data_IF_466254991890
#
_entry.id   IF_466254991890
#
_cell.length_a   1.000
_cell.length_b   1.000
_cell.length_c   1.000
_cell.angle_alpha   90.00
_cell.angle_beta   90.00
_cell.angle_gamma   90.00
#
_symmetry.space_group_name_H-M   'P 1'
#
loop_
_entity.id
_entity.type
_entity.pdbx_description
1 polymer ?
#
# COMPACT_ATOMS: atom_id res chain seq x y z
N UNK A 1 57.08 20.45 5.13
CA UNK A 1 56.02 21.11 4.57
C UNK A 1 54.88 20.11 3.46
N UNK A 2 54.07 19.00 4.30
CA UNK A 2 53.37 18.79 3.53
C UNK A 2 52.27 18.90 2.65
N UNK A 3 52.51 18.42 1.83
CA UNK A 3 51.39 19.26 0.54
C UNK A 3 49.96 17.64 0.44
N UNK A 4 48.69 18.62 1.56
CA UNK A 4 47.69 17.42 1.31
C UNK A 4 47.02 17.78 0.06
N UNK A 5 47.22 16.68 -0.82
CA UNK A 5 46.38 16.83 -1.93
C UNK A 5 45.31 16.48 -2.13
N UNK A 6 44.34 16.82 -1.16
CA UNK A 6 42.95 16.50 -1.36
C UNK A 6 42.44 16.11 -2.65
N UNK A 7 42.16 14.85 -2.75
CA UNK A 7 41.64 14.39 -3.56
C UNK A 7 40.22 14.41 -3.83
N UNK A 8 39.50 15.82 -3.97
CA UNK A 8 38.24 15.83 -4.11
C UNK A 8 37.45 14.99 -4.97
N UNK A 9 37.50 13.56 -5.10
CA UNK A 9 36.52 12.62 -5.96
C UNK A 9 35.13 12.97 -6.15
N UNK A 10 35.32 14.12 -6.98
CA UNK A 10 33.74 14.48 -7.63
C UNK A 10 32.94 13.29 -8.07
N UNK A 11 32.56 12.54 -6.96
CA UNK A 11 30.96 11.25 -7.50
C UNK A 11 30.66 12.10 -8.30
N UNK A 12 30.37 11.81 -9.89
CA UNK A 12 29.59 12.02 -10.33
C UNK A 12 28.01 11.65 -9.84
N UNK A 13 27.35 12.63 -9.17
CA UNK A 13 25.77 12.51 -8.37
C UNK A 13 25.13 11.50 -9.40
N UNK A 14 24.38 10.26 -8.94
CA UNK A 14 23.56 9.79 -9.76
C UNK A 14 22.16 10.62 -10.62
N UNK A 15 22.13 10.57 -11.81
CA UNK A 15 20.78 11.34 -12.08
C UNK A 15 19.29 10.42 -12.06
N UNK A 16 18.45 10.81 -10.91
CA UNK A 16 17.60 9.69 -10.62
C UNK A 16 16.44 9.80 -11.94
N UNK A 17 16.42 10.66 -13.20
CA UNK A 17 15.47 9.93 -14.66
C UNK A 17 16.63 9.33 -15.43
N UNK A 18 17.76 9.08 -15.03
CA UNK A 18 18.35 7.97 -15.99
C UNK A 18 18.64 6.85 -15.28
N UNK A 19 18.63 6.87 -14.02
CA UNK A 19 18.43 5.70 -13.29
C UNK A 19 17.06 5.18 -13.68
N UNK A 20 16.27 5.54 -13.42
CA UNK A 20 15.16 5.47 -13.11
C UNK A 20 14.80 4.77 -14.92
N UNK A 21 14.98 5.27 -15.76
CA UNK A 21 14.74 4.79 -17.36
C UNK A 21 16.11 4.00 -17.31
N UNK A 22 16.99 3.72 -16.61
CA UNK A 22 17.56 2.59 -17.23
C UNK A 22 16.97 0.99 -16.40
N UNK A 23 15.50 1.08 -15.94
CA UNK A 23 15.59 0.13 -14.91
C UNK A 23 15.65 -0.19 -13.63
N UNK A 24 16.16 1.24 -13.19
CA UNK A 24 16.39 0.78 -11.36
C UNK A 24 15.07 1.25 -10.77
N UNK A 25 15.06 0.35 -9.56
CA UNK A 25 13.86 0.72 -8.98
C UNK A 25 13.98 1.79 -7.80
N UNK A 26 12.94 1.84 -7.55
CA UNK A 26 12.68 3.58 -6.07
C UNK A 26 13.67 3.39 -5.18
N UNK A 27 13.55 2.48 -4.76
CA UNK A 27 14.35 1.51 -3.77
C UNK A 27 15.64 1.59 -3.54
N UNK A 28 15.65 1.05 -4.75
CA UNK A 28 17.50 0.59 -5.29
C UNK A 28 17.83 2.06 -5.17
N UNK A 29 17.32 3.06 -6.24
CA UNK A 29 17.55 4.36 -6.09
C UNK A 29 17.96 5.87 -5.16
N UNK A 30 16.75 5.29 -4.50
CA UNK A 30 16.88 5.93 -3.35
C UNK A 30 18.07 5.56 -2.42
N UNK A 31 18.53 4.28 -2.33
CA UNK A 31 19.55 3.75 -1.97
C UNK A 31 20.62 4.54 -2.08
N UNK A 32 21.13 4.67 -3.32
CA UNK A 32 22.30 5.24 -4.00
C UNK A 32 22.09 6.71 -3.81
N UNK A 33 21.48 7.72 -3.84
CA UNK A 33 21.36 8.81 -3.50
C UNK A 33 21.74 8.91 -1.93
N UNK A 34 20.92 8.19 -1.28
CA UNK A 34 21.41 8.33 0.62
C UNK A 34 22.70 7.89 0.64
N UNK A 35 23.11 7.08 -0.57
CA UNK A 35 24.81 6.65 -0.35
C UNK A 35 25.98 7.69 -0.59
N UNK A 36 25.28 8.21 -1.46
CA UNK A 36 26.01 9.47 -2.19
C UNK A 36 25.91 10.61 -0.98
N UNK A 37 24.89 10.90 -0.20
CA UNK A 37 25.02 11.67 1.06
C UNK A 37 23.90 12.78 0.74
N UNK A 38 22.76 12.69 0.16
CA UNK A 38 21.59 12.99 -0.16
C UNK A 38 20.74 12.71 1.38
N UNK A 39 19.95 13.77 1.81
CA UNK A 39 19.01 13.13 2.97
C UNK A 39 17.72 12.12 2.52
N UNK A 40 16.69 11.41 3.47
CA UNK A 40 16.00 10.86 2.86
C UNK A 40 14.88 10.95 2.27
N UNK A 41 14.48 12.29 2.82
CA UNK A 41 13.76 13.58 1.84
C UNK A 41 14.22 13.96 1.08
N UNK A 42 15.24 15.05 1.15
CA UNK A 42 15.85 15.06 -0.65
C UNK A 42 16.08 14.25 -1.68
N UNK A 43 16.42 12.55 -1.46
CA UNK A 43 16.39 11.82 -2.49
C UNK A 43 14.86 11.26 -2.79
N UNK A 44 13.84 11.40 -1.66
CA UNK A 44 12.51 11.48 -2.36
C UNK A 44 12.40 12.18 -2.57
N UNK A 45 12.34 13.39 -2.87
CA UNK A 45 11.90 14.23 -3.59
C UNK A 45 12.73 14.52 -5.21
N UNK A 46 13.73 14.06 -5.39
CA UNK A 46 14.70 13.91 -6.70
C UNK A 46 14.05 12.33 -7.27
N UNK A 47 13.75 11.76 -6.83
CA UNK A 47 12.91 10.55 -7.42
C UNK A 47 11.48 11.14 -7.46
N UNK A 48 11.12 11.86 -6.98
CA UNK A 48 9.24 12.20 -7.69
C UNK A 48 9.28 13.24 -8.54
N UNK A 49 10.40 13.95 -8.63
CA UNK A 49 10.77 15.18 -10.01
C UNK A 49 10.96 14.13 -11.07
N UNK A 50 11.57 13.21 -10.55
CA UNK A 50 11.90 12.36 -12.17
C UNK A 50 11.54 11.36 -12.75
N UNK A 51 9.92 11.64 -12.07
CA UNK A 51 8.91 10.16 -12.46
C UNK A 51 8.39 9.37 -11.88
N UNK A 52 9.78 9.03 -10.99
CA UNK A 52 9.25 7.68 -9.78
C UNK A 52 7.55 7.53 -9.65
N UNK A 53 7.65 6.17 -9.68
CA UNK A 53 6.27 5.89 -9.20
C UNK A 53 6.32 6.24 -7.67
N UNK A 54 4.88 7.06 -7.23
CA UNK A 54 4.67 7.71 -5.66
C UNK A 54 4.70 6.66 -4.80
N UNK A 55 3.91 6.24 -4.82
CA UNK A 55 3.79 4.77 -3.35
C UNK A 55 4.91 3.62 -3.23
N UNK A 56 5.75 3.89 -4.49
CA UNK A 56 6.94 2.92 -4.44
C UNK A 56 7.88 3.81 -4.06
N UNK A 57 8.15 4.76 -4.40
CA UNK A 57 9.27 5.72 -3.72
C UNK A 57 8.90 6.29 -2.20
N UNK A 58 7.17 6.33 -1.68
CA UNK A 58 7.29 6.60 -0.50
C UNK A 58 7.41 5.47 0.45
N UNK A 59 7.14 4.44 0.07
CA UNK A 59 6.84 2.95 0.60
C UNK A 59 8.85 2.76 1.07
N UNK A 60 9.62 3.33 -0.17
CA UNK A 60 10.99 3.12 -0.03
C UNK A 60 11.46 4.35 0.98
N UNK A 61 10.86 5.23 1.30
CA UNK A 61 11.47 6.16 2.49
C UNK A 61 11.18 5.58 3.32
N UNK A 62 10.15 5.09 3.89
CA UNK A 62 9.35 4.63 4.75
C UNK A 62 10.08 3.34 5.85
N UNK A 63 10.68 2.45 4.77
CA UNK A 63 11.83 1.57 4.64
C UNK A 63 12.85 2.24 5.31
N UNK A 64 13.64 3.60 5.85
CA UNK A 64 14.24 4.79 6.38
C UNK A 64 14.32 5.18 6.94
N UNK A 65 12.93 4.99 7.64
CA UNK A 65 12.71 5.62 8.77
C UNK A 65 12.01 7.36 8.33
N UNK A 66 11.10 7.41 7.43
CA UNK A 66 10.75 8.59 7.14
C UNK A 66 9.72 8.47 7.88
N UNK A 67 9.03 10.08 8.74
CA UNK A 67 7.78 10.10 8.93
C UNK A 67 6.56 10.65 8.01
N UNK A 68 5.37 10.25 8.47
CA UNK A 68 4.52 10.66 7.84
C UNK A 68 4.48 11.96 7.52
N UNK A 69 4.63 12.70 8.68
CA UNK A 69 5.02 14.44 8.44
C UNK A 69 6.07 15.05 7.38
N UNK A 70 7.42 14.15 7.12
CA UNK A 70 8.46 14.12 6.21
C UNK A 70 7.83 14.40 5.02
N UNK A 71 7.08 12.98 4.74
CA UNK A 71 6.59 12.78 3.22
C UNK A 71 5.70 13.42 3.00
N UNK A 72 5.07 13.79 3.60
CA UNK A 72 3.53 15.02 3.76
C UNK A 72 4.36 16.32 2.88
N UNK A 73 5.70 16.79 3.91
CA UNK A 73 6.23 17.87 3.29
C UNK A 73 6.73 17.77 1.99
N UNK A 74 7.84 16.65 1.61
CA UNK A 74 7.84 16.53 0.50
C UNK A 74 7.13 16.28 -0.76
N UNK A 75 6.16 15.53 -0.06
CA UNK A 75 4.61 15.46 -0.99
C UNK A 75 4.13 17.04 -1.86
N UNK A 76 4.53 18.10 -0.57
CA UNK A 76 3.94 19.37 -1.10
C UNK A 76 4.84 19.91 -2.15
N UNK A 77 6.47 19.72 -1.39
CA UNK A 77 7.70 19.98 -2.34
C UNK A 77 7.61 19.92 -3.77
N UNK A 78 7.46 18.71 -3.79
CA UNK A 78 7.11 18.14 -5.41
C UNK A 78 5.62 18.59 -6.11
N UNK A 79 4.86 19.67 -5.37
CA UNK A 79 4.12 20.22 -5.61
C UNK A 79 2.21 18.95 -5.82
N UNK A 80 1.99 18.07 -5.37
CA UNK A 80 1.43 17.58 -5.43
C UNK A 80 0.56 17.74 -4.12
N UNK A 81 -1.29 17.40 -4.97
CA UNK A 81 -2.28 17.88 -3.92
C UNK A 81 -2.32 17.50 -2.75
N UNK A 82 -2.67 18.18 -1.20
CA UNK A 82 -3.43 17.35 -0.42
C UNK A 82 -3.52 16.01 -0.10
N UNK A 83 -4.79 15.78 -1.03
CA UNK A 83 -5.84 14.72 -1.09
C UNK A 83 -5.08 14.14 -1.70
N UNK A 84 -3.61 13.87 -2.68
CA UNK A 84 -3.41 13.07 -3.52
C UNK A 84 -2.00 12.58 -2.65
N UNK A 85 -1.61 13.87 -1.84
CA UNK A 85 -0.54 13.21 -1.13
C UNK A 85 -0.82 12.51 -0.14
N UNK A 86 -1.57 13.01 0.97
CA UNK A 86 -2.40 11.87 1.95
C UNK A 86 -3.31 10.38 1.36
N UNK A 87 -3.50 10.42 0.30
CA UNK A 87 -4.22 9.08 -0.28
C UNK A 87 -2.65 8.07 -0.58
N UNK A 88 -1.67 9.16 -1.51
CA UNK A 88 -0.07 7.91 -1.66
C UNK A 88 0.59 7.35 -0.31
N UNK A 89 0.67 8.14 0.25
CA UNK A 89 1.07 8.04 1.64
C UNK A 89 0.17 7.08 2.66
N UNK A 90 -0.90 6.53 2.60
CA UNK A 90 -1.43 5.68 3.14
C UNK A 90 -1.61 3.93 2.53
N UNK A 91 -1.25 4.58 1.16
CA UNK A 91 -1.31 3.44 0.14
C UNK A 91 0.30 2.93 -0.02
N UNK A 92 1.08 3.64 0.61
CA UNK A 92 2.35 3.18 0.84
C UNK A 92 2.94 2.70 2.21
N UNK A 93 1.39 2.66 3.23
CA UNK A 93 1.98 1.66 4.17
C UNK A 93 1.95 2.52 5.76
N UNK A 94 1.68 3.69 4.97
CA UNK A 94 1.57 4.88 6.15
C UNK A 94 0.51 4.52 6.75
N UNK A 95 0.38 4.79 8.03
CA UNK A 95 -0.80 5.36 9.09
C UNK A 95 -1.54 6.13 9.07
N UNK A 96 -2.76 6.04 8.64
CA UNK A 96 -3.89 6.95 8.47
C UNK A 96 -4.23 7.94 9.54
N UNK A 97 -3.98 7.49 10.52
CA UNK A 97 -4.13 8.97 11.44
C UNK A 97 -3.23 9.51 11.88
N UNK A 98 -2.17 9.32 11.84
CA UNK A 98 -0.75 10.05 12.03
C UNK A 98 -0.96 11.27 10.68
N UNK A 99 -0.82 10.66 9.13
CA UNK A 99 -0.91 10.89 8.20
C UNK A 99 -2.19 12.28 7.89
N UNK A 100 -3.31 11.94 8.31
CA UNK A 100 -4.53 12.72 8.24
C UNK A 100 -4.09 13.84 9.54
N UNK A 101 -3.42 13.85 10.75
CA UNK A 101 -3.08 14.54 11.83
C UNK A 101 -1.91 15.93 11.48
N UNK A 102 -0.85 14.76 10.48
CA UNK A 102 -0.16 15.74 9.88
C UNK A 102 -0.80 16.90 8.25
N UNK A 103 -1.51 16.14 8.18
CA UNK A 103 -2.22 17.29 6.83
C UNK A 103 -2.92 18.02 7.37
N UNK A 104 -3.42 17.89 8.19
CA UNK A 104 -4.40 19.25 9.40
C UNK A 104 -3.44 20.18 10.04
N UNK A 105 -2.40 19.62 10.16
CA UNK A 105 -1.03 20.92 10.84
C UNK A 105 -0.80 21.27 9.77
N UNK A 106 -0.99 20.96 8.18
CA UNK A 106 -0.25 21.82 7.16
C UNK A 106 -1.84 22.71 6.84
N UNK A 107 -2.71 22.13 6.78
CA UNK A 107 -4.29 22.55 6.29
C UNK A 107 -5.42 21.84 7.71
N UNK A 108 -5.94 23.03 8.53
CA UNK A 108 -6.53 22.87 9.50
C UNK A 108 -8.03 22.68 8.96
N UNK A 109 -8.06 23.17 8.01
CA UNK A 109 -9.90 22.57 7.51
C UNK A 109 -9.50 21.68 6.67
N UNK A 110 -8.69 20.81 6.52
CA UNK A 110 -8.46 19.73 5.46
C UNK A 110 -9.64 18.48 5.85
N UNK A 111 -9.93 18.39 4.92
CA UNK A 111 -11.22 17.19 4.92
C UNK A 111 -10.89 15.72 3.83
N UNK A 112 -10.28 14.95 4.56
CA UNK A 112 -9.79 13.43 3.43
C UNK A 112 -11.04 12.76 2.92
N UNK A 113 -11.09 12.75 1.68
CA UNK A 113 -12.22 11.86 1.19
C UNK A 113 -11.55 10.94 0.53
N UNK A 114 -11.79 9.56 1.01
CA UNK A 114 -11.27 8.49 0.33
C UNK A 114 -11.66 8.35 -1.09
N UNK A 115 -10.76 7.74 -1.63
CA UNK A 115 -11.76 7.06 -3.06
C UNK A 115 -12.51 6.14 -3.24
N UNK A 116 -13.65 6.55 -3.79
CA UNK A 116 -14.41 5.24 -3.64
C UNK A 116 -14.03 3.84 -3.91
N UNK A 117 -14.65 2.76 -3.07
CA UNK A 117 -14.08 1.62 -2.67
C UNK A 117 -14.87 1.04 -4.39
N UNK A 118 -13.75 0.52 -5.30
CA UNK A 118 -14.42 0.31 -6.87
C UNK A 118 -15.87 -1.27 -6.43
N UNK A 119 -15.79 -1.63 -4.88
CA UNK A 119 -16.74 -2.79 -4.36
C UNK A 119 -17.84 -2.19 -3.86
N UNK A 120 -18.00 -0.73 -3.56
CA UNK A 120 -19.30 -0.21 -3.19
C UNK A 120 -20.19 -0.28 -3.79
N UNK A 121 -20.20 -0.41 -5.09
CA UNK A 121 -21.26 -0.62 -5.63
C UNK A 121 -22.11 -2.45 -5.77
N UNK A 122 -21.35 -2.79 -5.56
CA UNK A 122 -21.72 -4.28 -4.86
C UNK A 122 -22.63 -4.45 -4.03
N UNK A 123 -23.58 -4.10 -4.32
CA UNK A 123 -25.21 -4.17 -3.24
C UNK A 123 -24.71 -5.88 -3.40
N UNK A 124 -25.06 -6.78 -2.33
CA UNK A 124 -25.45 -7.82 -2.67
C UNK A 124 -26.85 -7.56 -2.85
N UNK A 125 -27.29 -8.31 -4.21
CA UNK A 125 -28.76 -8.40 -4.60
C UNK A 125 -29.52 -8.94 -3.98
N UNK A 126 -30.44 -7.66 -2.95
CA UNK A 126 -31.65 -8.67 -1.95
C UNK A 126 -32.12 -10.21 -3.04
N UNK A 127 -32.12 -11.12 -2.38
CA UNK A 127 -32.36 -12.39 -2.33
C UNK A 127 -33.93 -11.74 -2.55
N UNK A 128 -34.86 -11.97 -3.66
CA UNK A 128 -35.82 -11.73 -4.24
C UNK A 128 -36.94 -12.21 -3.38
N UNK A 129 -38.05 -11.53 -3.11
CA UNK A 129 -38.85 -12.12 -1.97
C UNK A 129 -39.44 -14.05 -2.01
N UNK A 130 -38.83 -14.22 -0.88
CA UNK A 130 -39.03 -15.51 -0.82
C UNK A 130 -41.10 -15.69 -1.11
N UNK A 131 -40.55 -16.51 -2.25
CA UNK A 131 -42.68 -17.34 -2.45
C UNK A 131 -43.10 -18.17 -1.28
N UNK A 132 -44.25 -17.44 -0.52
CA UNK A 132 -44.95 -17.82 0.27
C UNK A 132 -45.15 -18.93 1.12
N UNK A 133 -45.55 -19.46 2.34
CA UNK A 133 -45.74 -20.41 2.51
C UNK A 133 -46.78 -21.41 1.89
N UNK A 134 -46.20 -22.63 0.99
CA UNK A 134 -47.04 -23.29 0.50
C UNK A 134 -47.74 -24.16 0.95
N UNK A 135 -48.76 -24.32 1.25
CA UNK A 135 -49.65 -25.84 1.67
C UNK A 135 -48.93 -26.96 2.53
N UNK A 136 -49.19 -27.88 3.65
CA UNK A 136 -48.63 -29.04 3.43
C UNK A 136 -49.23 -30.14 3.02
N UNK A 137 -49.11 -30.65 2.09
CA UNK A 137 -49.87 -31.77 1.92
C UNK A 137 -49.37 -33.11 2.11
N UNK A 138 -50.51 -34.26 2.66
CA UNK A 138 -50.18 -35.38 3.57
C UNK A 138 -49.12 -36.52 3.02
N UNK A 139 -48.26 -36.60 4.42
CA UNK A 139 -47.34 -37.56 4.67
C UNK A 139 -48.17 -38.61 3.93
N UNK A 140 -47.28 -39.30 3.31
CA UNK A 140 -47.68 -41.09 3.41
C UNK A 140 -46.28 -41.78 3.12
N UNK A 141 -46.10 -42.64 4.46
CA UNK A 141 -45.14 -43.34 4.84
C UNK A 141 -44.16 -44.64 3.57
N UNK A 142 -43.19 -44.70 4.01
CA UNK A 142 -42.74 -46.25 3.89
C UNK A 142 -41.63 -46.21 4.40
N UNK A 143 -41.40 -47.27 5.47
CA UNK A 143 -40.70 -48.08 6.33
C UNK A 143 -39.99 -49.07 5.42
N UNK A 144 -38.69 -48.86 5.34
CA UNK A 144 -38.11 -50.07 5.18
C UNK A 144 -36.48 -49.92 5.79
N UNK A 145 -37.28 -51.14 6.66
CA UNK A 145 -36.15 -51.99 7.63
C UNK A 145 -35.19 -52.75 7.00
N UNK A 146 -34.29 -53.38 6.51
CA UNK A 146 -33.17 -54.25 6.47
C UNK A 146 -31.83 -54.25 7.32
N UNK A 147 -32.38 -55.25 7.99
CA UNK A 147 -31.13 -55.82 8.96
C UNK A 147 -29.89 -56.71 7.90
N UNK A 148 -29.40 -57.13 8.63
CA UNK A 148 -28.29 -57.78 8.07
C UNK A 148 -26.70 -57.39 8.48
N UNK A 149 -25.89 -57.52 9.43
CA UNK A 149 -25.93 -58.99 10.01
C UNK A 149 -24.08 -59.66 9.13
N UNK A 150 -23.39 -59.58 10.45
CA UNK A 150 -22.28 -60.20 10.70
C UNK A 150 -20.82 -59.45 9.91
N UNK A 151 -19.91 -59.49 10.80
CA UNK A 151 -19.24 -60.71 11.48
C UNK A 151 -17.89 -61.45 11.25
N UNK A 152 -16.95 -61.37 11.95
CA UNK A 152 -15.94 -62.35 12.19
C UNK A 152 -14.43 -61.70 11.55
N UNK A 153 -13.72 -61.87 12.63
CA UNK A 153 -12.62 -62.66 13.11
C UNK A 153 -11.39 -62.23 12.62
N UNK A 154 -10.81 -61.36 13.78
CA UNK A 154 -9.02 -61.80 13.95
C UNK A 154 -8.86 -63.37 13.82
N UNK A 155 -7.67 -63.84 13.46
CA UNK A 155 -6.44 -64.01 14.41
C UNK A 155 -5.19 -64.37 13.62
N UNK A 156 -4.16 -64.27 14.78
CA UNK A 156 -2.47 -64.06 14.72
C UNK A 156 -1.78 -63.34 13.89
#
# INVERSE_FOLDING_TARGET
MAMMIGISSAYAATDPATALSGGMTESQLLGTLVSEGMSVDDATLAILNAGGNRVNTLAAAYSRGATESDLLNVMQNANVPLQDAVQAIIDAGGNQQNTLTAAMVVNPDFQYTPPADPTAGLSPTAAGPEAGPGTPGPTTGSISTTTGGGGGASPA
#
